data_IF_060587407495
#
_entry.id   IF_060587407495
#
_cell.length_a   1.000
_cell.length_b   1.000
_cell.length_c   1.000
_cell.angle_alpha   90.00
_cell.angle_beta   90.00
_cell.angle_gamma   90.00
#
_symmetry.space_group_name_H-M   'P 1'
#
loop_
_entity.id
_entity.type
_entity.pdbx_description
1 polymer ?
#
# COMPACT_ATOMS: atom_id res chain seq x y z
N UNK A 1 -45.59 31.89 -43.44
CA UNK A 1 -45.01 31.10 -41.96
C UNK A 1 -45.24 29.39 -42.62
N UNK A 2 -44.06 29.07 -43.07
CA UNK A 2 -43.60 27.88 -42.77
C UNK A 2 -42.58 27.32 -42.44
N UNK A 3 -42.17 27.16 -41.07
CA UNK A 3 -41.83 26.49 -40.50
C UNK A 3 -40.28 25.95 -40.65
N UNK A 4 -39.43 26.99 -39.67
CA UNK A 4 -38.18 26.55 -39.62
C UNK A 4 -37.84 25.42 -38.53
N UNK A 5 -38.09 24.44 -38.96
CA UNK A 5 -37.66 23.17 -37.94
C UNK A 5 -37.34 22.07 -38.26
N UNK A 6 -36.07 21.77 -38.90
CA UNK A 6 -35.24 21.09 -39.20
C UNK A 6 -33.32 20.87 -38.85
N UNK A 7 -33.46 21.47 -37.39
CA UNK A 7 -32.22 21.36 -37.09
C UNK A 7 -32.33 21.19 -35.36
N UNK A 8 -33.31 20.09 -34.99
CA UNK A 8 -33.38 19.35 -33.71
C UNK A 8 -33.72 18.25 -33.61
N UNK A 9 -33.17 16.99 -34.21
CA UNK A 9 -33.25 15.72 -34.22
C UNK A 9 -31.91 14.72 -34.52
N UNK A 10 -30.84 15.81 -34.24
CA UNK A 10 -29.81 14.78 -34.30
C UNK A 10 -29.00 14.45 -32.72
N UNK A 11 -29.61 15.11 -31.77
CA UNK A 11 -28.91 14.79 -30.67
C UNK A 11 -29.47 13.31 -30.32
N UNK A 12 -29.40 12.53 -30.99
CA UNK A 12 -30.18 10.75 -30.15
C UNK A 12 -28.44 10.23 -30.03
N UNK A 13 -27.92 10.87 -28.47
CA UNK A 13 -27.47 9.72 -27.76
C UNK A 13 -26.74 8.81 -28.16
N UNK A 14 -25.49 10.20 -28.05
CA UNK A 14 -23.66 9.42 -27.95
C UNK A 14 -24.09 9.04 -26.40
N UNK A 15 -24.94 8.05 -25.61
CA UNK A 15 -24.43 7.49 -24.36
C UNK A 15 -23.04 7.26 -24.65
N UNK A 16 -22.50 8.63 -23.45
CA UNK A 16 -21.19 8.26 -22.96
C UNK A 16 -21.13 6.67 -22.21
N UNK A 17 -20.80 5.55 -22.53
CA UNK A 17 -20.56 4.74 -22.03
C UNK A 17 -19.57 5.34 -20.70
N UNK A 18 -20.30 5.56 -19.37
CA UNK A 18 -19.55 5.67 -18.54
C UNK A 18 -18.75 4.05 -18.32
N UNK A 19 -17.59 3.77 -18.30
CA UNK A 19 -17.70 2.35 -18.07
C UNK A 19 -17.40 3.13 -16.23
N UNK A 20 -18.35 2.43 -15.19
CA UNK A 20 -18.56 2.26 -14.30
C UNK A 20 -17.55 0.98 -14.13
N UNK A 21 -16.64 1.37 -12.88
CA UNK A 21 -15.19 0.32 -12.92
C UNK A 21 -16.12 -0.49 -12.20
N UNK A 22 -16.14 -1.63 -12.30
CA UNK A 22 -16.69 -2.61 -11.41
C UNK A 22 -15.89 -2.87 -10.29
N UNK A 23 -16.40 -1.96 -9.00
CA UNK A 23 -15.86 -2.52 -7.91
C UNK A 23 -14.92 -3.81 -7.94
N UNK A 24 -13.97 -3.44 -7.64
CA UNK A 24 -13.19 -5.07 -6.96
C UNK A 24 -13.13 -5.68 -5.36
N UNK A 25 -14.07 -6.69 -5.09
CA UNK A 25 -13.74 -6.98 -3.83
C UNK A 25 -12.58 -7.68 -3.17
N UNK A 26 -12.06 -7.33 -2.57
CA UNK A 26 -11.18 -7.71 -1.58
C UNK A 26 -11.20 -8.64 -0.47
N UNK A 27 -10.82 -10.03 -0.04
CA UNK A 27 -12.06 -10.71 1.01
C UNK A 27 -11.33 -9.67 1.84
N UNK A 28 -12.04 -10.20 3.50
CA UNK A 28 -11.98 -10.17 4.86
C UNK A 28 -10.63 -11.27 5.16
N UNK A 29 -10.38 -11.23 5.85
CA UNK A 29 -9.43 -12.44 6.57
C UNK A 29 -10.31 -13.01 7.38
N UNK A 30 -11.49 -12.59 7.94
CA UNK A 30 -12.20 -13.09 8.83
C UNK A 30 -11.71 -13.63 10.17
N UNK A 31 -10.50 -12.35 11.01
CA UNK A 31 -9.75 -12.59 11.98
C UNK A 31 -9.61 -10.75 12.48
N UNK A 32 -9.27 -10.83 13.73
CA UNK A 32 -9.06 -9.41 14.62
C UNK A 32 -7.80 -9.06 14.97
N UNK A 33 -7.33 -8.07 14.48
CA UNK A 33 -5.80 -7.57 15.27
C UNK A 33 -5.93 -5.90 15.83
N UNK A 34 -4.63 -6.04 15.77
CA UNK A 34 -4.65 -4.50 17.06
C UNK A 34 -4.92 -4.40 18.71
N UNK A 35 -4.16 -4.37 19.35
CA UNK A 35 -4.68 -4.29 21.08
C UNK A 35 -5.29 -3.30 21.13
N UNK A 36 -5.50 -2.50 20.47
CA UNK A 36 -6.39 -0.80 20.23
C UNK A 36 -7.90 -1.12 20.00
N UNK A 37 -8.06 -2.18 19.65
CA UNK A 37 -9.66 -2.70 19.32
C UNK A 37 -9.67 -3.80 18.32
N UNK A 38 -10.34 -4.43 18.09
CA UNK A 38 -10.82 -5.81 17.24
C UNK A 38 -10.98 -5.04 15.63
N UNK A 39 -9.70 -4.82 15.17
CA UNK A 39 -9.46 -4.45 13.47
C UNK A 39 -9.62 -4.92 12.29
N UNK A 40 -10.44 -5.19 11.79
CA UNK A 40 -10.60 -5.81 10.52
C UNK A 40 -9.34 -5.61 9.40
N UNK A 41 -9.01 -6.97 8.76
CA UNK A 41 -7.74 -6.84 8.06
C UNK A 41 -8.43 -7.46 6.61
N UNK A 42 -7.79 -7.01 5.25
CA UNK A 42 -8.05 -7.72 4.07
C UNK A 42 -6.51 -8.90 3.93
N UNK A 43 -7.28 -10.08 3.36
CA UNK A 43 -6.13 -11.32 2.76
C UNK A 43 -6.14 -10.95 1.67
N UNK A 44 -4.29 -10.61 1.71
CA UNK A 44 -3.74 -10.57 0.24
C UNK A 44 -2.33 -11.33 0.06
N UNK A 45 -1.83 -11.66 -1.28
CA UNK A 45 -1.50 -12.68 -1.44
C UNK A 45 -0.19 -11.93 -2.21
N UNK A 46 1.46 -11.93 -1.95
CA UNK A 46 2.50 -11.41 -2.15
C UNK A 46 3.39 -12.79 -2.25
N UNK A 47 4.58 -12.12 -3.83
CA UNK A 47 5.31 -12.62 -3.82
C UNK A 47 4.73 -14.15 -4.90
N UNK A 48 6.16 -14.96 -5.51
CA UNK A 48 5.78 -15.99 -6.65
C UNK A 48 5.34 -16.89 -5.88
N UNK A 49 5.52 -17.23 -4.89
CA UNK A 49 4.70 -18.05 -3.51
C UNK A 49 3.36 -17.99 -2.69
N UNK A 50 3.21 -16.93 -3.37
CA UNK A 50 2.14 -16.67 -2.89
C UNK A 50 1.62 -16.40 -1.24
N UNK A 51 2.59 -15.35 -0.42
CA UNK A 51 2.73 -15.37 0.85
C UNK A 51 1.33 -14.91 1.18
N UNK A 52 0.83 -15.42 1.82
CA UNK A 52 -0.85 -14.76 2.81
C UNK A 52 -0.42 -13.87 3.67
N UNK A 53 -0.80 -12.88 3.58
CA UNK A 53 -0.80 -11.46 4.20
C UNK A 53 -1.70 -10.45 4.48
N UNK A 54 -2.31 -10.45 6.00
CA UNK A 54 -3.28 -9.69 6.23
C UNK A 54 -3.04 -8.27 6.31
N UNK A 55 -3.88 -7.24 5.64
CA UNK A 55 -3.40 -5.76 5.86
C UNK A 55 -4.30 -5.68 6.27
N UNK A 56 -3.91 -4.08 7.13
CA UNK A 56 -5.22 -3.20 7.11
C UNK A 56 -5.54 -2.49 6.10
N UNK A 57 -6.73 -2.22 5.42
CA UNK A 57 -7.40 -1.90 4.38
C UNK A 57 -7.37 -0.01 4.43
N UNK A 58 -6.57 0.54 3.64
CA UNK A 58 -6.51 1.91 3.83
C UNK A 58 -5.14 2.84 3.77
N UNK A 59 -5.54 3.90 4.13
CA UNK A 59 -4.31 4.93 3.87
C UNK A 59 -4.15 5.48 2.81
N UNK A 60 -3.11 6.24 2.56
CA UNK A 60 -2.92 7.06 0.91
C UNK A 60 -1.51 6.54 0.74
N UNK A 61 -1.07 6.93 -0.43
CA UNK A 61 0.04 6.42 -1.38
C UNK A 61 0.51 4.84 -1.25
N UNK A 62 1.62 4.82 -0.49
CA UNK A 62 2.37 3.36 -0.22
C UNK A 62 1.98 2.36 0.37
N UNK A 63 1.54 0.82 -0.05
CA UNK A 63 1.59 -0.58 0.81
C UNK A 63 2.93 -0.33 1.32
N UNK A 64 2.66 -1.15 2.95
CA UNK A 64 3.90 -1.63 3.35
C UNK A 64 3.43 -2.45 4.30
N UNK A 65 4.25 -3.58 4.05
CA UNK A 65 4.41 -5.12 4.18
C UNK A 65 5.83 -5.43 5.23
N UNK A 66 5.30 -5.84 6.54
CA UNK A 66 6.45 -6.78 7.16
C UNK A 66 7.10 -7.83 6.67
N UNK A 67 8.29 -7.78 6.63
CA UNK A 67 9.43 -8.78 6.50
C UNK A 67 9.25 -10.11 7.56
N UNK A 68 9.96 -11.33 7.27
CA UNK A 68 10.27 -12.00 8.43
C UNK A 68 10.97 -12.14 9.41
N UNK A 69 12.10 -10.85 8.97
CA UNK A 69 13.09 -10.41 9.78
C UNK A 69 12.37 -9.81 11.16
N UNK A 70 11.62 -9.22 11.27
CA UNK A 70 10.67 -8.40 12.17
C UNK A 70 10.86 -9.19 13.47
N UNK A 71 10.39 -10.04 13.31
CA UNK A 71 9.85 -11.43 14.47
C UNK A 71 10.94 -11.69 14.42
N UNK A 72 12.42 -11.83 14.34
CA UNK A 72 13.74 -11.72 14.79
C UNK A 72 14.39 -10.69 15.94
N UNK A 73 13.88 -9.62 16.22
CA UNK A 73 14.59 -9.27 17.20
C UNK A 73 13.17 -9.37 18.07
N UNK A 74 13.61 -10.02 19.63
CA UNK A 74 13.00 -9.82 20.92
C UNK A 74 13.31 -9.23 21.42
N UNK A 75 14.05 -8.24 21.50
CA UNK A 75 14.18 -7.08 22.80
C UNK A 75 12.68 -6.02 22.83
N UNK A 76 11.32 -5.80 21.73
CA UNK A 76 10.51 -4.99 22.30
C UNK A 76 9.71 -6.28 22.67
N UNK A 77 9.85 -7.54 22.49
CA UNK A 77 8.32 -8.36 22.87
C UNK A 77 9.27 -10.08 22.63
N UNK A 78 8.67 -10.65 23.58
CA UNK A 78 8.67 -12.32 23.23
C UNK A 78 8.18 -13.05 22.31
N UNK A 79 7.25 -12.33 22.17
CA UNK A 79 5.82 -12.93 21.03
C UNK A 79 6.24 -11.75 19.80
N UNK A 80 6.22 -12.32 18.61
CA UNK A 80 5.99 -11.90 17.59
C UNK A 80 4.51 -12.47 16.75
N UNK A 81 3.91 -10.89 17.49
CA UNK A 81 2.51 -10.69 16.96
C UNK A 81 2.30 -10.78 15.34
N UNK A 82 2.83 -9.84 14.90
CA UNK A 82 3.20 -9.99 13.04
C UNK A 82 2.72 -11.32 12.29
N UNK A 83 3.53 -12.92 13.36
CA UNK A 83 2.90 -14.30 12.76
C UNK A 83 1.33 -14.39 12.51
N UNK A 84 0.39 -13.58 13.11
CA UNK A 84 -0.87 -13.75 13.07
C UNK A 84 -1.49 -12.92 12.21
N UNK A 85 -0.68 -12.40 11.34
CA UNK A 85 -1.02 -11.72 10.09
C UNK A 85 -0.03 -12.21 9.02
N UNK A 86 0.80 -12.88 9.29
CA UNK A 86 1.59 -13.14 8.13
C UNK A 86 2.76 -12.47 8.10
N UNK A 87 3.84 -12.65 7.90
CA UNK A 87 4.84 -12.07 7.45
C UNK A 87 5.81 -12.53 6.26
N UNK A 88 6.05 -11.71 5.45
CA UNK A 88 6.94 -11.60 4.13
C UNK A 88 8.11 -12.37 4.37
N UNK A 89 8.61 -13.64 3.96
CA UNK A 89 9.73 -13.97 3.38
C UNK A 89 10.10 -13.75 2.29
N UNK A 90 11.16 -12.66 1.96
CA UNK A 90 12.22 -12.24 0.84
C UNK A 90 12.69 -13.50 0.00
N UNK A 91 12.86 -14.51 0.96
CA UNK A 91 13.76 -15.44 -0.13
C UNK A 91 13.16 -16.03 -0.60
N UNK A 92 11.67 -16.66 -0.41
CA UNK A 92 11.14 -17.75 -1.27
C UNK A 92 10.12 -17.03 -2.73
N UNK A 93 10.17 -15.68 -2.88
CA UNK A 93 9.73 -15.11 -3.38
C UNK A 93 10.60 -15.06 -5.26
N UNK A 94 10.67 -15.14 -6.10
CA UNK A 94 11.93 -14.99 -6.67
C UNK A 94 11.35 -13.57 -7.87
N UNK A 95 10.17 -13.63 -7.29
CA UNK A 95 9.78 -11.76 -8.12
C UNK A 95 9.96 -10.39 -6.96
N UNK A 96 10.91 -11.05 -5.97
CA UNK A 96 11.14 -9.44 -5.21
C UNK A 96 12.01 -8.99 -5.52
N UNK A 97 12.62 -7.65 -5.38
CA UNK A 97 13.56 -7.14 -6.45
C UNK A 97 13.10 -5.75 -5.20
N UNK A 98 14.14 -5.55 -4.32
CA UNK A 98 14.70 -4.37 -3.93
C UNK A 98 16.20 -3.69 -4.28
N UNK A 99 16.32 -3.80 -5.37
CA UNK A 99 16.98 -2.50 -6.17
C UNK A 99 16.75 -2.11 -6.73
N UNK A 100 15.35 -2.31 -7.70
CA UNK A 100 15.06 -1.26 -8.80
C UNK A 100 14.50 -0.06 -8.43
N UNK A 101 14.19 -0.18 -7.17
CA UNK A 101 13.85 1.32 -6.81
C UNK A 101 15.78 1.79 -5.90
N UNK A 102 15.95 2.73 -6.13
CA UNK A 102 17.25 3.25 -5.28
C UNK A 102 16.86 4.70 -4.81
N UNK A 103 15.41 4.81 -4.27
CA UNK A 103 15.63 5.54 -3.29
C UNK A 103 15.72 4.83 -1.81
N UNK A 104 16.49 5.82 -1.07
CA UNK A 104 16.24 5.14 0.52
C UNK A 104 15.36 5.49 1.53
N UNK A 105 14.69 4.60 1.84
CA UNK A 105 13.89 5.08 3.65
C UNK A 105 14.65 5.41 4.20
N UNK A 106 14.82 6.55 4.87
CA UNK A 106 15.89 7.33 5.90
C UNK A 106 17.17 7.03 5.45
N UNK A 107 17.28 7.19 4.66
CA UNK A 107 18.92 6.58 4.18
C UNK A 107 19.33 5.07 4.91
N UNK A 108 18.18 4.26 4.77
CA UNK A 108 18.65 3.19 5.23
C UNK A 108 19.12 2.94 6.90
N UNK A 109 19.01 3.89 7.71
CA UNK A 109 19.10 4.38 8.83
C UNK A 109 17.93 4.06 9.78
N UNK A 110 18.23 3.71 10.71
CA UNK A 110 16.86 3.72 11.97
C UNK A 110 16.46 4.98 12.42
N UNK A 111 15.26 5.12 11.85
CA UNK A 111 14.33 6.48 12.26
C UNK A 111 12.63 6.52 12.39
N UNK A 112 11.96 7.16 12.46
CA UNK A 112 10.50 7.36 12.34
C UNK A 112 10.16 7.40 10.53
N UNK A 113 9.28 6.53 10.14
CA UNK A 113 9.07 5.35 9.09
C UNK A 113 7.50 6.41 8.74
N UNK A 114 7.85 7.28 7.89
CA UNK A 114 6.52 7.94 7.06
C UNK A 114 5.80 7.53 6.19
N UNK A 115 5.31 6.16 6.22
CA UNK A 115 4.33 5.74 5.24
C UNK A 115 2.65 6.10 4.98
N UNK A 116 2.90 7.50 4.21
CA UNK A 116 1.73 7.81 3.75
C UNK A 116 0.72 8.31 4.84
N UNK A 117 -0.21 8.62 4.55
CA UNK A 117 -1.48 8.66 5.25
C UNK A 117 -2.14 7.75 6.01
N UNK A 118 -1.01 6.93 6.51
CA UNK A 118 -1.66 5.10 6.70
C UNK A 118 -2.11 4.78 8.46
N UNK A 119 -1.02 5.78 9.17
CA UNK A 119 -0.64 5.52 10.48
C UNK A 119 -1.01 6.69 10.86
N UNK A 120 -1.47 7.02 12.31
CA UNK A 120 -1.92 8.04 13.40
C UNK A 120 -0.74 8.11 14.24
N UNK A 121 -0.42 6.34 14.52
CA UNK A 121 0.91 6.26 15.66
C UNK A 121 2.09 5.95 14.74
N UNK A 122 3.05 7.00 15.30
CA UNK A 122 4.25 6.70 14.47
C UNK A 122 5.08 5.47 14.75
N UNK A 123 5.52 4.70 13.71
CA UNK A 123 6.73 3.62 13.44
C UNK A 123 7.86 4.25 13.28
N UNK A 124 8.64 3.52 13.92
CA UNK A 124 10.05 4.03 14.44
C UNK A 124 10.81 2.22 13.55
N UNK A 125 11.63 2.67 12.71
CA UNK A 125 12.10 0.97 12.56
C UNK A 125 13.34 1.26 11.13
N UNK A 126 13.71 0.34 10.38
CA UNK A 126 14.17 0.05 9.03
C UNK A 126 13.32 -0.16 8.01
N UNK A 127 13.55 0.04 6.68
CA UNK A 127 12.75 -0.05 5.59
C UNK A 127 13.08 0.06 4.26
N UNK A 128 12.62 -0.77 3.16
CA UNK A 128 13.32 -0.45 2.04
C UNK A 128 12.05 -0.41 0.98
N UNK A 129 12.20 0.19 -0.29
CA UNK A 129 11.39 0.17 -1.66
C UNK A 129 11.72 -1.50 -1.71
N UNK A 130 10.60 -1.81 -2.54
CA UNK A 130 10.30 -3.08 -2.70
C UNK A 130 9.79 -3.09 -4.23
N UNK A 131 9.93 -4.31 -5.09
CA UNK A 131 8.68 -4.61 -6.11
C UNK A 131 8.81 -6.17 -6.19
N UNK A 132 7.25 -5.90 -5.76
CA UNK A 132 7.42 -7.70 -6.18
C UNK A 132 5.88 -7.70 -6.81
N UNK A 133 5.01 -9.34 -7.21
CA UNK A 133 3.60 -9.20 -7.18
C UNK A 133 2.85 -9.52 -6.43
N UNK A 134 1.83 -8.86 -6.55
CA UNK A 134 0.79 -8.98 -5.50
C UNK A 134 -0.90 -9.65 -6.26
N UNK A 135 -1.42 -10.75 -5.45
CA UNK A 135 -2.40 -11.07 -6.18
C UNK A 135 -3.25 -11.00 -4.67
N UNK A 136 -4.70 -10.51 -5.64
CA UNK A 136 -5.83 -10.30 -4.73
C UNK A 136 -6.97 -10.85 -5.73
N UNK A 137 -7.88 -11.83 -4.74
CA UNK A 137 -9.20 -12.67 -5.64
C UNK A 137 -8.70 -12.95 -6.75
N UNK A 138 -7.55 -13.23 -7.15
CA UNK A 138 -6.93 -13.86 -7.98
C UNK A 138 -6.46 -12.96 -9.36
N UNK A 139 -6.58 -11.95 -9.54
CA UNK A 139 -5.67 -10.61 -10.26
C UNK A 139 -4.47 -10.48 -9.87
N UNK A 140 -3.59 -10.83 -10.65
CA UNK A 140 -2.14 -11.00 -10.13
C UNK A 140 -1.31 -9.59 -11.11
N UNK A 141 -1.09 -8.88 -10.09
CA UNK A 141 -0.34 -7.23 -10.46
C UNK A 141 1.27 -7.68 -10.89
N UNK A 142 2.18 -7.64 -11.27
CA UNK A 142 3.32 -7.75 -11.39
C UNK A 142 3.90 -6.23 -11.17
N UNK A 143 5.20 -6.04 -10.38
CA UNK A 143 5.64 -5.01 -10.23
C UNK A 143 5.48 -4.20 -9.68
N UNK A 144 4.69 -4.49 -8.57
CA UNK A 144 4.08 -3.68 -7.10
C UNK A 144 4.65 -2.88 -6.19
N UNK A 145 5.30 -1.89 -6.19
CA UNK A 145 5.89 -1.48 -5.55
C UNK A 145 5.23 -1.25 -3.92
N UNK A 146 6.36 -1.76 -2.95
CA UNK A 146 6.12 -1.87 -1.61
C UNK A 146 7.01 -1.17 -0.81
N UNK A 147 6.90 -0.59 0.15
CA UNK A 147 7.74 -0.43 1.19
C UNK A 147 7.94 -1.92 2.30
N UNK A 148 8.64 -1.64 2.29
CA UNK A 148 8.92 -3.53 3.00
C UNK A 148 9.73 -3.18 4.58
N UNK A 149 9.39 -3.47 5.35
CA UNK A 149 9.87 -3.07 6.96
C UNK A 149 10.52 -4.57 7.01
N UNK A 150 11.85 -3.97 7.56
CA UNK A 150 12.60 -5.08 8.33
C UNK A 150 12.66 -5.14 9.25
N UNK A 151 12.59 -4.29 10.65
CA UNK A 151 12.84 -4.01 12.01
C UNK A 151 11.98 -2.75 12.26
N UNK A 152 11.21 -3.12 13.61
CA UNK A 152 10.74 -1.77 13.74
C UNK A 152 9.67 -1.50 15.20
N UNK A 153 9.12 -0.91 15.41
CA UNK A 153 7.99 -0.68 16.71
C UNK A 153 7.45 0.74 16.17
N UNK A 154 6.16 0.42 16.67
CA UNK A 154 4.95 1.78 16.89
C UNK A 154 4.70 2.11 18.36
N UNK A 155 4.87 3.26 18.15
CA UNK A 155 4.76 4.18 20.20
C UNK A 155 3.25 4.39 19.79
N UNK A 156 2.64 3.99 21.24
CA UNK A 156 1.26 4.06 21.33
C UNK A 156 0.96 5.36 22.34
N UNK A 157 0.04 5.94 22.46
CA UNK A 157 -0.22 7.63 23.19
C UNK A 157 0.39 7.08 24.61
N UNK A 158 0.42 6.45 25.25
CA UNK A 158 1.09 5.99 26.38
C UNK A 158 2.58 6.08 26.38
N UNK A 159 3.07 6.47 24.93
CA UNK A 159 4.53 6.44 25.13
C UNK A 159 5.30 4.59 25.20
N UNK A 160 4.57 3.94 24.94
CA UNK A 160 5.15 2.51 25.48
C UNK A 160 5.23 2.21 23.49
N UNK A 161 6.37 1.24 23.42
CA UNK A 161 7.04 0.18 22.25
C UNK A 161 6.36 -0.72 22.30
N UNK A 162 5.30 -0.76 21.28
CA UNK A 162 4.57 -1.83 20.89
C UNK A 162 5.34 -2.77 19.53
N UNK A 163 5.06 -3.94 19.45
CA UNK A 163 5.75 -4.53 18.28
C UNK A 163 5.16 -4.61 17.10
N UNK A 164 5.23 -4.30 16.12
CA UNK A 164 4.34 -4.14 14.90
C UNK A 164 3.69 -5.27 14.49
N UNK A 165 2.14 -5.51 14.48
CA UNK A 165 1.59 -6.81 13.86
C UNK A 165 1.32 -6.58 12.60
N UNK A 166 0.38 -5.92 11.57
CA UNK A 166 0.76 -5.75 10.04
C UNK A 166 0.81 -4.62 9.74
N UNK A 167 0.90 -4.44 8.50
CA UNK A 167 1.43 -3.49 7.05
C UNK A 167 -0.24 -3.22 6.93
N UNK A 168 0.13 -2.23 5.80
CA UNK A 168 -0.75 -1.57 5.01
C UNK A 168 -1.44 -1.63 3.77
N UNK A 169 -2.43 -1.96 3.65
CA UNK A 169 -2.94 -2.19 1.63
C UNK A 169 -3.53 -0.37 1.85
N UNK A 170 -2.48 0.13 1.07
CA UNK A 170 -2.97 1.36 0.33
C UNK A 170 -4.23 1.88 -0.58
N UNK A 171 -5.10 2.15 -0.39
CA UNK A 171 -6.15 2.01 -1.78
C UNK A 171 -6.13 3.45 -2.63
N UNK A 172 -5.28 4.22 -2.74
CA UNK A 172 -5.42 5.39 -3.39
C UNK A 172 -4.09 6.68 -2.95
N UNK A 173 -3.86 7.24 -3.81
CA UNK A 173 -3.67 9.05 -3.43
C UNK A 173 -4.35 9.83 -3.36
N UNK A 174 -4.34 11.20 -3.08
CA UNK A 174 -5.01 12.15 -3.44
C UNK A 174 -4.89 12.79 -4.78
N UNK A 175 -5.56 13.25 -5.86
CA UNK A 175 -5.64 13.63 -6.68
C UNK A 175 -4.56 15.04 -6.86
N UNK A 176 -3.44 15.12 -7.08
CA UNK A 176 -2.48 16.20 -6.99
C UNK A 176 -1.67 16.15 -8.38
N UNK A 177 -1.14 17.31 -8.22
CA UNK A 177 0.12 17.12 -9.57
C UNK A 177 1.68 17.84 -9.04
N UNK A 178 2.42 16.31 -8.76
CA UNK A 178 3.59 16.34 -8.59
C UNK A 178 4.47 16.83 -9.29
N UNK A 179 5.45 17.52 -8.98
CA UNK A 179 6.80 18.70 -9.76
C UNK A 179 7.56 18.02 -9.65
N UNK A 180 9.14 17.25 -10.37
CA UNK A 180 10.13 17.07 -9.84
C UNK A 180 11.05 17.86 -10.88
N UNK A 181 11.90 18.66 -10.08
CA UNK A 181 12.47 19.48 -10.66
C UNK A 181 14.13 19.01 -9.77
N UNK A 182 14.84 19.11 -11.03
CA UNK A 182 16.31 18.66 -11.07
C UNK A 182 17.29 20.35 -11.63
N UNK A 183 18.16 20.63 -11.01
CA UNK A 183 19.11 21.85 -10.71
C UNK A 183 19.50 22.51 -12.14
N UNK A 184 18.98 22.98 -13.05
CA UNK A 184 19.44 23.54 -14.75
C UNK A 184 18.97 22.15 -15.54
N UNK A 185 17.77 20.67 -14.99
CA UNK A 185 17.05 20.11 -15.68
C UNK A 185 15.59 20.71 -16.28
N UNK A 186 14.82 19.99 -17.04
CA UNK A 186 13.36 20.46 -17.00
C UNK A 186 12.67 20.06 -16.52
N UNK A 187 11.54 20.61 -15.77
CA UNK A 187 10.99 20.23 -14.62
C UNK A 187 10.06 18.99 -15.47
N UNK A 188 10.03 17.75 -14.46
CA UNK A 188 8.65 16.59 -14.91
C UNK A 188 7.52 16.78 -14.10
N UNK A 189 6.58 17.08 -14.56
CA UNK A 189 5.29 17.42 -14.34
C UNK A 189 4.14 15.67 -13.75
N UNK A 190 4.47 15.18 -13.19
CA UNK A 190 3.29 13.77 -13.16
C UNK A 190 1.95 14.44 -12.53
N UNK A 191 0.51 13.79 -12.95
CA UNK A 191 -0.92 14.10 -12.46
C UNK A 191 -1.41 13.24 -12.45
N UNK A 192 -1.38 12.57 -10.94
CA UNK A 192 -2.39 11.87 -10.44
C UNK A 192 -3.93 12.07 -10.33
N UNK A 193 -4.86 11.69 -10.55
CA UNK A 193 -6.04 11.81 -11.10
C UNK A 193 -7.07 10.41 -10.25
N UNK A 194 -7.68 10.77 -9.36
CA UNK A 194 -9.03 9.93 -8.95
C UNK A 194 -9.90 9.31 -9.78
N UNK A 195 -10.54 8.25 -9.94
CA UNK A 195 -11.17 8.20 -11.25
C UNK A 195 -12.86 8.18 -10.74
#
# INVERSE_FOLDING_TARGET
MVSSIFLLVSIWIASIIAHAATPFTVPWTGQTYGPDGPWQAVQVKIGSDRQKIALYPGGAWQSYILLSSTCSNTSISSYCYANRAGVFDKLTSTTYDDTAIRLTINDGTWGPLHFGAATDNPIYGTAKWALDSIDISGVVVPYVSLNVVDQGYQIYPDGTNYPLELGVLSLGAPSLQQQFANRGQPTINGTFFDS
#
